data_IF_260195607895
#
_entry.id   IF_260195607895
#
_cell.length_a   1.000
_cell.length_b   1.000
_cell.length_c   1.000
_cell.angle_alpha   90.00
_cell.angle_beta   90.00
_cell.angle_gamma   90.00
#
_symmetry.space_group_name_H-M   'P 1'
#
loop_
_entity.id
_entity.type
_entity.pdbx_description
1 polymer ?
#
# COMPACT_ATOMS: atom_id res chain seq x y z
N UNK A 1 10.59 -5.19 -6.96
CA UNK A 1 9.05 -5.20 -6.38
C UNK A 1 9.64 -5.32 -5.15
N UNK A 2 10.25 -5.58 -3.93
CA UNK A 2 10.40 -5.68 -2.91
C UNK A 2 11.37 -4.63 -2.43
N UNK A 3 12.22 -3.94 -3.08
CA UNK A 3 12.70 -3.08 -2.79
C UNK A 3 12.23 -1.70 -3.59
N UNK A 4 11.38 -1.72 -4.37
CA UNK A 4 10.63 -0.93 -4.84
C UNK A 4 9.39 -0.21 -3.37
N UNK A 5 9.03 -1.40 -3.15
CA UNK A 5 7.97 -0.96 -1.88
C UNK A 5 8.78 -0.55 -1.14
N UNK A 6 10.24 -1.05 -0.41
CA UNK A 6 10.73 -0.07 0.85
C UNK A 6 10.92 1.13 0.76
N UNK A 7 11.52 1.42 -0.97
CA UNK A 7 11.64 3.01 -0.94
C UNK A 7 10.41 3.35 -1.44
N UNK A 8 9.44 3.27 -1.66
CA UNK A 8 8.17 4.06 -1.30
C UNK A 8 8.23 3.99 0.22
N UNK A 9 8.13 2.74 1.00
CA UNK A 9 7.76 3.28 2.42
C UNK A 9 8.41 4.30 3.37
N UNK A 10 10.08 4.01 2.98
CA UNK A 10 10.71 5.31 2.96
C UNK A 10 10.25 6.50 2.32
N UNK A 11 9.79 7.03 1.12
CA UNK A 11 9.44 8.19 1.34
C UNK A 11 8.24 8.79 1.50
N UNK A 12 7.32 7.71 2.33
CA UNK A 12 6.11 7.78 2.64
C UNK A 12 6.50 8.16 4.15
N UNK A 13 7.05 7.74 5.05
CA UNK A 13 7.93 8.35 6.11
C UNK A 13 8.21 9.65 6.25
N UNK A 14 9.08 9.78 5.30
CA UNK A 14 10.14 11.15 5.10
C UNK A 14 9.00 12.37 4.71
N UNK A 15 8.03 12.48 4.04
CA UNK A 15 6.67 13.19 3.72
C UNK A 15 5.92 13.59 4.92
N UNK A 16 4.98 12.16 5.74
CA UNK A 16 3.93 11.79 6.64
C UNK A 16 4.76 11.76 7.87
N UNK A 17 5.71 11.58 8.34
CA UNK A 17 6.34 10.85 9.82
C UNK A 17 5.75 10.06 9.96
N UNK A 18 5.34 9.87 11.39
CA UNK A 18 4.73 9.13 12.11
C UNK A 18 3.27 9.30 12.18
N UNK A 19 2.91 9.98 11.10
CA UNK A 19 1.42 9.79 10.73
C UNK A 19 1.06 8.18 10.01
N UNK A 20 2.09 7.89 9.22
CA UNK A 20 1.62 6.74 7.76
C UNK A 20 2.66 5.83 8.87
N UNK A 21 1.99 4.43 8.69
CA UNK A 21 2.73 3.03 9.05
C UNK A 21 2.55 2.76 7.72
N UNK A 22 3.46 1.94 7.54
CA UNK A 22 3.82 1.42 5.72
C UNK A 22 4.20 -0.62 6.16
N UNK A 23 3.63 -1.04 5.64
CA UNK A 23 3.74 -2.80 5.61
C UNK A 23 4.08 -3.33 4.04
N UNK A 24 4.81 -4.11 3.96
CA UNK A 24 5.06 -5.07 2.92
C UNK A 24 4.78 -6.21 3.13
N UNK A 25 3.77 -6.68 2.51
CA UNK A 25 3.18 -7.98 2.67
C UNK A 25 3.06 -8.74 1.42
N UNK A 26 4.10 -10.27 2.14
CA UNK A 26 4.34 -11.19 0.39
C UNK A 26 2.82 -11.82 0.59
N UNK A 27 2.21 -11.87 -0.55
CA UNK A 27 1.03 -12.57 -0.87
C UNK A 27 1.15 -14.15 -0.50
N UNK A 28 2.61 -14.68 -1.21
CA UNK A 28 2.37 -16.03 -1.17
C UNK A 28 3.20 -16.69 0.58
N UNK A 29 2.88 -15.71 1.19
CA UNK A 29 3.06 -16.21 2.84
C UNK A 29 1.62 -16.51 3.24
N UNK A 30 1.50 -16.77 4.68
CA UNK A 30 0.39 -16.68 5.23
C UNK A 30 -0.05 -14.80 5.97
N UNK A 31 1.00 -14.35 6.02
CA UNK A 31 0.45 -12.93 6.21
C UNK A 31 -0.72 -12.48 6.05
N UNK A 32 -0.91 -12.69 4.41
CA UNK A 32 -2.22 -12.33 3.58
C UNK A 32 -3.50 -12.82 4.18
N UNK A 33 -3.70 -13.69 5.69
CA UNK A 33 -4.76 -14.40 6.09
C UNK A 33 -5.18 -12.90 7.03
N UNK A 34 -4.03 -12.65 7.83
CA UNK A 34 -4.71 -11.19 8.31
C UNK A 34 -5.39 -10.12 7.66
N UNK A 35 -5.56 -10.14 6.21
CA UNK A 35 -6.04 -9.56 5.21
C UNK A 35 -7.41 -10.00 4.69
N UNK A 36 -8.13 -10.64 4.94
CA UNK A 36 -9.28 -11.34 4.02
C UNK A 36 -10.05 -10.82 3.12
N UNK A 37 -10.26 -9.47 3.34
CA UNK A 37 -11.08 -8.44 2.03
C UNK A 37 -10.22 -8.23 1.22
N UNK A 38 -8.59 -8.30 1.22
CA UNK A 38 -7.89 -8.15 0.28
C UNK A 38 -7.16 -8.85 -0.29
N UNK A 39 -7.09 -10.37 0.17
CA UNK A 39 -7.49 -11.91 0.10
C UNK A 39 -8.16 -12.14 -1.27
N UNK A 40 -9.20 -11.64 -1.26
CA UNK A 40 -10.33 -12.03 -2.15
C UNK A 40 -10.08 -11.35 -3.18
N UNK A 41 -9.61 -10.03 -3.25
CA UNK A 41 -9.33 -9.35 -4.48
C UNK A 41 -8.01 -9.72 -5.44
N UNK A 42 -6.93 -10.48 -4.82
CA UNK A 42 -5.94 -10.64 -5.49
C UNK A 42 -5.87 -11.39 -6.56
N UNK A 43 -6.84 -12.43 -6.85
CA UNK A 43 -7.28 -12.82 -8.23
C UNK A 43 -7.83 -12.16 -9.07
N UNK A 44 -8.17 -10.90 -8.90
CA UNK A 44 -9.19 -9.97 -10.10
C UNK A 44 -8.47 -9.13 -9.83
N UNK A 45 -6.81 -8.25 -9.60
CA UNK A 45 -6.22 -7.73 -9.58
C UNK A 45 -4.41 -7.79 -10.30
N UNK A 46 -3.73 -7.22 -10.86
CA UNK A 46 -2.53 -7.31 -11.07
C UNK A 46 -1.35 -6.75 -10.21
N UNK A 47 -0.56 -7.55 -9.49
CA UNK A 47 0.11 -7.58 -8.43
C UNK A 47 1.72 -6.15 -8.96
N UNK A 48 2.05 -5.02 -7.79
CA UNK A 48 1.63 -5.18 -6.57
C UNK A 48 0.34 -4.72 -6.65
N UNK A 49 -0.38 -4.66 -5.37
CA UNK A 49 -1.85 -4.34 -4.59
C UNK A 49 -1.41 -3.03 -3.77
N UNK A 50 -2.06 -1.73 -3.64
CA UNK A 50 -1.59 -0.46 -2.87
C UNK A 50 -3.18 -0.59 -2.17
N UNK A 51 -3.02 -0.78 -0.36
CA UNK A 51 -4.46 -0.96 0.53
C UNK A 51 -3.89 0.70 1.06
N UNK A 52 -4.74 1.28 1.13
CA UNK A 52 -4.67 2.47 2.09
C UNK A 52 -5.87 2.33 3.24
N UNK A 53 -5.41 2.38 4.28
CA UNK A 53 -6.59 1.95 5.55
C UNK A 53 -7.34 1.31 5.15
N UNK A 54 -7.28 0.01 4.62
CA UNK A 54 -8.11 -1.38 4.26
C UNK A 54 -8.60 -0.94 2.77
N UNK A 55 -8.28 0.15 2.63
CA UNK A 55 -9.24 0.34 0.96
C UNK A 55 -8.16 0.02 0.35
N UNK A 56 -8.34 -1.18 -1.01
CA UNK A 56 -7.64 -1.07 -2.54
C UNK A 56 -7.59 0.22 -2.74
N UNK A 57 -6.32 0.68 -3.40
CA UNK A 57 -6.41 1.76 -3.95
C UNK A 57 -5.68 2.00 -5.66
N UNK A 58 -4.52 0.88 -5.53
CA UNK A 58 -3.71 0.79 -7.03
C UNK A 58 -3.24 -0.46 -7.20
N UNK A 59 -2.86 -0.62 -8.50
CA UNK A 59 -2.30 -1.81 -8.86
C UNK A 59 -1.88 -1.82 -9.94
N UNK A 60 -0.42 -2.93 -9.82
CA UNK A 60 -0.02 -3.25 -11.36
C UNK A 60 1.53 -2.34 -11.49
N UNK A 61 1.45 -1.55 -10.67
CA UNK A 61 2.81 -0.48 -10.38
C UNK A 61 2.80 -0.06 -9.22
N UNK A 62 3.89 0.47 -9.10
CA UNK A 62 4.14 1.65 -7.83
C UNK A 62 4.48 3.05 -8.36
N UNK A 63 3.25 3.66 -8.67
CA UNK A 63 3.34 5.44 -9.03
C UNK A 63 3.62 6.09 -7.38
N UNK A 64 4.92 6.86 -7.37
CA UNK A 64 5.09 7.43 -6.05
C UNK A 64 4.45 8.67 -5.65
N UNK A 65 4.72 9.38 -6.44
CA UNK A 65 3.69 10.58 -6.71
C UNK A 65 1.92 10.70 -6.62
N UNK A 66 1.04 9.68 -7.47
CA UNK A 66 0.12 9.39 -7.48
C UNK A 66 -0.16 8.81 -5.77
N UNK A 67 0.77 7.79 -5.23
CA UNK A 67 0.48 7.28 -4.05
C UNK A 67 0.23 8.26 -2.95
N UNK A 68 1.24 9.08 -3.05
CA UNK A 68 1.87 10.28 -1.80
C UNK A 68 0.58 11.27 -1.89
N UNK A 69 0.08 11.81 -2.96
CA UNK A 69 -1.22 12.31 -3.20
C UNK A 69 -2.39 11.80 -2.47
N UNK A 70 -2.26 10.47 -3.31
CA UNK A 70 -3.83 9.13 -2.41
C UNK A 70 -3.60 9.24 -0.71
N UNK A 71 -2.51 9.49 -0.24
CA UNK A 71 -2.35 9.31 1.20
C UNK A 71 -2.64 10.54 2.24
N UNK A 72 -1.98 11.88 1.23
CA UNK A 72 -2.39 12.75 1.88
C UNK A 72 -3.88 13.55 1.58
N UNK A 73 -4.74 13.38 0.48
CA UNK A 73 -6.13 12.87 0.90
C UNK A 73 -6.76 11.94 1.62
N UNK A 74 -6.23 11.03 2.26
CA UNK A 74 -6.61 10.20 3.80
C UNK A 74 -6.83 10.74 4.53
N UNK A 75 -5.17 11.61 4.91
CA UNK A 75 -4.64 12.44 6.05
C UNK A 75 -5.79 14.12 6.19
N UNK A 76 -5.72 14.64 5.32
CA UNK A 76 -7.10 15.41 4.60
C UNK A 76 -8.10 15.25 5.50
N UNK A 77 -9.21 13.97 5.43
CA UNK A 77 -10.21 14.05 5.22
C UNK A 77 -10.56 13.56 7.36
N UNK A 78 -8.97 13.62 7.77
CA UNK A 78 -9.34 12.84 9.21
C UNK A 78 -9.12 14.35 10.08
#
# INVERSE_FOLDING_TARGET
MPDEARELAVKLKDVFGDRVECAFIDVKTDKIKDYPEVEKMLDRVRLPLMVINGEPRFHGGLDQDLIIDAVKEQLDKT
#
